data_IF_668793391799
#
_entry.id   IF_668793391799
#
_cell.length_a   1.000
_cell.length_b   1.000
_cell.length_c   1.000
_cell.angle_alpha   90.00
_cell.angle_beta   90.00
_cell.angle_gamma   90.00
#
_symmetry.space_group_name_H-M   'P 1'
#
loop_
_entity.id
_entity.type
_entity.pdbx_description
1 polymer ?
#
# COMPACT_ATOMS: atom_id res chain seq x y z
N UNK A 1 23.42 6.57 17.20
CA UNK A 1 23.06 7.89 16.87
C UNK A 1 22.49 8.76 18.19
N UNK A 2 22.82 10.00 18.26
CA UNK A 2 21.79 10.67 19.43
C UNK A 2 20.50 10.85 18.77
N UNK A 3 19.55 10.79 19.85
CA UNK A 3 17.64 10.90 19.06
C UNK A 3 17.78 12.00 18.77
N UNK A 4 17.10 11.88 17.47
CA UNK A 4 16.47 13.05 16.62
C UNK A 4 15.41 14.00 17.87
N UNK A 5 16.25 15.10 17.74
CA UNK A 5 15.67 16.19 18.89
C UNK A 5 14.25 16.36 18.30
N UNK A 6 13.42 16.74 19.13
CA UNK A 6 11.95 16.43 19.37
C UNK A 6 11.17 17.41 18.15
N UNK A 7 12.38 18.75 18.21
CA UNK A 7 12.27 20.00 17.17
C UNK A 7 12.51 19.49 15.53
N UNK A 8 13.30 18.36 15.22
CA UNK A 8 13.87 18.05 14.21
C UNK A 8 12.73 17.34 13.22
N UNK A 9 12.41 18.08 12.28
CA UNK A 9 11.66 17.68 11.08
C UNK A 9 11.94 16.56 10.07
N UNK A 10 13.16 16.99 10.41
CA UNK A 10 13.64 16.32 8.85
C UNK A 10 15.53 16.01 9.76
N UNK A 11 15.96 14.69 8.92
CA UNK A 11 17.74 14.26 9.16
C UNK A 11 17.67 14.12 7.60
N UNK A 12 18.80 14.56 7.36
CA UNK A 12 19.63 13.49 5.90
C UNK A 12 21.02 13.53 6.38
N UNK A 13 21.46 12.06 6.44
CA UNK A 13 22.89 11.49 6.62
C UNK A 13 23.32 11.16 4.81
N UNK A 14 24.45 11.55 5.11
CA UNK A 14 25.28 11.46 4.06
C UNK A 14 26.46 10.05 4.64
N UNK A 15 26.43 9.04 3.65
CA UNK A 15 26.92 7.66 3.73
C UNK A 15 26.60 6.96 3.32
N UNK A 16 27.18 5.31 3.21
CA UNK A 16 26.25 4.28 2.86
C UNK A 16 25.38 3.74 4.12
N UNK A 17 24.40 3.24 3.19
CA UNK A 17 23.57 2.99 4.11
C UNK A 17 23.50 1.62 5.18
N UNK A 18 24.04 0.89 4.90
CA UNK A 18 24.54 -0.18 5.74
C UNK A 18 24.89 0.37 7.31
N UNK A 19 26.33 1.06 6.77
CA UNK A 19 27.12 1.55 7.93
C UNK A 19 26.37 2.60 8.55
N UNK A 20 25.60 3.58 8.12
CA UNK A 20 24.80 4.37 9.09
C UNK A 20 23.95 3.58 9.99
N UNK A 21 22.76 2.84 9.20
CA UNK A 21 22.09 1.71 9.74
C UNK A 21 22.92 0.93 10.93
N UNK A 22 24.03 0.34 10.87
CA UNK A 22 24.25 0.25 11.61
C UNK A 22 24.41 0.51 13.57
N UNK A 23 24.83 2.16 13.26
CA UNK A 23 24.76 3.05 14.04
C UNK A 23 23.74 3.83 14.38
N UNK A 24 22.35 3.42 13.87
CA UNK A 24 21.32 3.61 15.06
C UNK A 24 20.66 2.90 15.38
N UNK A 25 20.26 3.18 16.66
CA UNK A 25 19.35 2.28 17.81
C UNK A 25 18.28 1.23 17.35
N UNK A 26 18.06 0.38 18.16
CA UNK A 26 17.64 -0.70 17.56
C UNK A 26 15.93 0.07 18.27
N UNK A 27 14.94 -0.42 16.94
CA UNK A 27 13.48 -0.08 17.84
C UNK A 27 13.02 1.54 17.52
N UNK A 28 13.48 1.98 16.99
CA UNK A 28 13.73 3.59 16.86
C UNK A 28 12.80 4.15 15.78
N UNK A 29 12.52 3.39 14.85
CA UNK A 29 11.88 3.67 13.42
C UNK A 29 10.55 3.59 13.09
N UNK A 30 9.63 3.91 13.02
CA UNK A 30 8.11 3.69 13.08
C UNK A 30 7.39 3.00 11.50
N UNK A 31 8.77 3.40 10.69
CA UNK A 31 7.79 3.18 9.24
C UNK A 31 9.48 3.27 8.42
N UNK A 32 9.15 2.44 7.25
CA UNK A 32 10.35 2.35 6.71
C UNK A 32 9.89 2.48 4.85
N UNK A 33 10.61 3.50 4.25
CA UNK A 33 9.32 3.32 2.81
C UNK A 33 10.63 3.67 1.79
N UNK A 34 10.77 2.84 1.09
CA UNK A 34 12.30 2.97 0.61
C UNK A 34 12.24 2.23 -1.05
N UNK A 35 13.27 2.71 -1.96
CA UNK A 35 12.85 1.77 -3.47
C UNK A 35 14.83 2.06 -3.41
N UNK A 36 15.44 0.39 -3.49
CA UNK A 36 16.72 0.22 -3.67
C UNK A 36 16.97 0.96 -4.77
N UNK A 37 18.62 1.01 -5.32
CA UNK A 37 18.92 1.10 -6.72
C UNK A 37 18.42 -0.09 -6.98
N UNK A 38 17.99 -0.56 -8.44
CA UNK A 38 17.77 -2.11 -9.54
C UNK A 38 18.59 -1.99 -9.58
N UNK A 39 19.20 -3.51 -10.19
CA UNK A 39 19.90 -4.05 -10.64
C UNK A 39 20.34 -3.98 -11.61
N UNK A 40 21.37 -3.52 -12.25
CA UNK A 40 22.01 -3.30 -13.57
C UNK A 40 21.25 -2.01 -14.05
N UNK A 41 20.62 -1.00 -13.49
CA UNK A 41 19.92 0.45 -13.61
C UNK A 41 20.56 1.80 -13.44
N UNK A 42 21.59 1.56 -12.67
CA UNK A 42 22.37 2.48 -12.13
C UNK A 42 24.06 2.77 -13.02
N UNK A 43 24.32 3.61 -12.80
CA UNK A 43 25.71 3.67 -12.57
C UNK A 43 26.15 5.37 -12.00
N UNK A 44 26.51 5.33 -11.16
CA UNK A 44 27.20 6.81 -10.81
C UNK A 44 27.98 7.57 -11.72
N UNK A 45 28.35 8.43 -11.85
CA UNK A 45 29.85 8.78 -12.73
C UNK A 45 30.98 8.81 -12.03
N UNK A 46 30.94 8.44 -11.02
CA UNK A 46 32.06 8.26 -9.85
C UNK A 46 32.64 6.96 -10.10
N UNK A 47 34.19 6.65 -10.38
CA UNK A 47 34.80 5.36 -10.11
C UNK A 47 34.39 4.83 -8.86
N UNK A 48 34.06 3.16 -9.45
CA UNK A 48 33.68 2.36 -8.71
C UNK A 48 33.34 2.23 -7.26
N UNK A 49 32.28 2.74 -6.66
CA UNK A 49 32.28 2.61 -5.70
C UNK A 49 32.05 1.62 -4.98
N UNK A 50 33.13 0.65 -4.05
CA UNK A 50 32.88 -0.46 -3.89
C UNK A 50 31.56 -0.74 -2.48
N UNK A 51 30.80 -0.07 -2.38
CA UNK A 51 29.39 0.49 -1.75
C UNK A 51 28.16 0.24 -2.41
N UNK A 52 28.31 0.68 -4.00
CA UNK A 52 26.99 0.59 -4.70
C UNK A 52 26.39 -0.48 -4.65
N UNK A 53 25.11 -0.94 -4.42
CA UNK A 53 23.93 -1.93 -4.97
C UNK A 53 23.09 -1.47 -6.03
N UNK A 54 23.57 -2.90 -6.71
CA UNK A 54 23.07 -2.68 -7.64
C UNK A 54 23.55 -2.92 -9.33
N UNK A 55 25.13 -3.11 -9.01
CA UNK A 55 26.07 -3.21 -10.05
C UNK A 55 26.38 -4.76 -9.70
N UNK A 56 26.22 -5.74 -8.98
CA UNK A 56 26.57 -6.72 -8.60
C UNK A 56 26.45 -7.64 -9.98
N UNK A 57 27.55 -8.70 -9.97
CA UNK A 57 27.65 -9.63 -11.29
C UNK A 57 26.78 -10.70 -11.09
N UNK A 58 25.75 -10.76 -10.03
CA UNK A 58 24.91 -11.95 -10.00
C UNK A 58 23.76 -11.64 -9.03
N UNK A 59 22.62 -12.17 -9.98
CA UNK A 59 21.34 -11.99 -8.89
C UNK A 59 21.67 -12.04 -7.83
N UNK A 60 22.38 -14.01 -7.05
CA UNK A 60 22.11 -13.40 -6.06
C UNK A 60 22.94 -12.81 -5.04
N UNK A 61 23.93 -12.05 -4.95
CA UNK A 61 24.82 -11.31 -4.69
C UNK A 61 24.27 -9.58 -4.78
N UNK A 62 23.26 -9.00 -5.32
CA UNK A 62 22.09 -8.23 -5.48
C UNK A 62 21.24 -8.25 -4.29
N UNK A 63 20.67 -9.36 -4.05
CA UNK A 63 19.77 -10.00 -3.23
C UNK A 63 20.08 -9.82 -1.53
N UNK A 64 21.53 -10.74 -1.63
CA UNK A 64 22.27 -10.73 -0.27
C UNK A 64 23.06 -9.71 0.00
N UNK A 65 23.32 -8.13 -0.84
CA UNK A 65 23.63 -7.15 -0.62
C UNK A 65 22.11 -6.48 0.24
N UNK A 66 21.30 -6.52 -0.34
CA UNK A 66 20.06 -6.16 0.00
C UNK A 66 19.30 -6.77 1.39
N UNK A 67 20.01 -7.83 1.37
CA UNK A 67 20.06 -8.45 2.81
C UNK A 67 20.56 -8.37 3.96
N UNK A 68 21.59 -8.10 3.72
CA UNK A 68 22.43 -7.41 4.89
C UNK A 68 21.88 -5.97 5.54
N UNK A 69 21.24 -5.20 4.13
CA UNK A 69 20.96 -4.16 4.86
C UNK A 69 19.45 -4.41 5.37
N UNK A 70 18.55 -4.98 4.68
CA UNK A 70 17.45 -5.59 5.56
C UNK A 70 17.05 -6.24 6.76
N UNK A 71 18.27 -6.88 7.33
CA UNK A 71 18.46 -7.50 8.32
C UNK A 71 18.76 -6.02 9.75
N UNK A 72 19.68 -5.29 8.86
CA UNK A 72 19.41 -3.77 9.89
C UNK A 72 18.20 -3.18 9.74
N UNK A 73 17.50 -3.01 9.05
CA UNK A 73 16.08 -2.18 8.76
C UNK A 73 15.45 -3.16 9.81
N UNK A 74 15.15 -4.23 9.70
CA UNK A 74 14.39 -5.37 10.74
C UNK A 74 15.00 -4.77 12.16
N UNK A 75 16.33 -4.26 12.68
CA UNK A 75 16.68 -3.98 13.67
C UNK A 75 16.26 -2.76 14.59
N UNK A 76 16.09 -1.75 13.37
CA UNK A 76 15.73 -0.35 13.78
C UNK A 76 14.32 0.24 13.40
N UNK A 77 13.47 -0.91 12.89
CA UNK A 77 12.22 -0.61 13.00
C UNK A 77 11.61 -1.46 14.48
N UNK A 78 11.02 -0.06 15.02
CA UNK A 78 9.52 -0.54 16.11
C UNK A 78 9.38 -2.03 15.88
N UNK A 79 9.01 -2.93 16.97
CA UNK A 79 8.30 -3.63 17.14
C UNK A 79 7.02 -4.33 16.31
N UNK A 80 6.08 -3.08 16.32
CA UNK A 80 5.15 -2.79 15.27
C UNK A 80 5.01 -1.72 14.13
N UNK A 81 6.11 -1.54 13.57
CA UNK A 81 6.47 -0.84 12.61
C UNK A 81 6.53 -1.92 11.39
N UNK A 82 6.63 -1.10 10.07
CA UNK A 82 6.35 -1.64 8.64
C UNK A 82 7.18 -1.17 7.32
N UNK A 83 7.65 -2.08 6.76
CA UNK A 83 8.89 -1.78 5.64
C UNK A 83 7.68 -2.11 4.52
N UNK A 84 7.42 -0.99 3.78
CA UNK A 84 6.95 -0.59 2.11
C UNK A 84 8.54 -0.68 1.45
N UNK A 85 8.70 -1.42 0.02
CA UNK A 85 9.45 -1.47 -0.68
C UNK A 85 9.11 -1.95 -1.83
N UNK A 86 9.55 -0.49 -2.87
CA UNK A 86 9.37 -0.52 -3.95
C UNK A 86 10.41 -1.19 -5.31
N UNK A 87 10.29 -1.91 -5.79
CA UNK A 87 10.67 -2.31 -7.09
C UNK A 87 10.21 -2.89 -7.72
N UNK A 88 11.35 -2.20 -9.48
CA UNK A 88 10.69 -3.00 -10.61
C UNK A 88 11.52 -3.80 -11.21
N UNK A 89 10.78 -4.89 -12.17
CA UNK A 89 11.44 -5.85 -12.68
C UNK A 89 12.51 -5.55 -13.91
N UNK A 90 13.23 -6.44 -14.62
CA UNK A 90 14.11 -6.64 -15.89
C UNK A 90 14.20 -7.50 -16.89
N UNK A 91 14.45 -7.42 -17.64
CA UNK A 91 14.74 -8.57 -18.53
C UNK A 91 16.03 -8.62 -18.98
N UNK A 92 16.71 -9.77 -18.68
CA UNK A 92 18.06 -10.10 -19.24
C UNK A 92 17.82 -11.65 -20.19
N UNK A 93 18.84 -11.36 -21.31
CA UNK A 93 18.62 -11.98 -22.31
C UNK A 93 16.91 -12.87 -22.22
N UNK A 94 15.93 -11.74 -23.08
CA UNK A 94 14.49 -11.94 -23.25
C UNK A 94 14.21 -12.79 -22.22
N UNK A 95 14.85 -12.60 -20.78
CA UNK A 95 14.04 -13.62 -19.59
C UNK A 95 14.14 -12.38 -18.61
N UNK A 96 12.29 -12.25 -18.23
CA UNK A 96 11.93 -11.90 -16.68
C UNK A 96 12.42 -12.23 -16.27
N UNK A 97 13.52 -11.84 -15.25
CA UNK A 97 14.43 -12.01 -13.92
C UNK A 97 13.50 -12.58 -12.78
N UNK A 98 12.10 -11.94 -12.57
CA UNK A 98 11.79 -11.99 -11.22
C UNK A 98 12.56 -11.54 -9.72
N UNK A 99 12.87 -10.02 -10.51
CA UNK A 99 13.96 -9.77 -9.12
C UNK A 99 13.03 -8.82 -8.14
N UNK A 100 11.73 -8.63 -8.22
CA UNK A 100 11.34 -7.96 -7.21
C UNK A 100 10.87 -9.42 -6.09
N UNK A 101 10.18 -10.20 -6.71
CA UNK A 101 10.17 -11.97 -6.26
C UNK A 101 10.86 -12.30 -5.55
N UNK A 102 12.48 -12.18 -6.12
CA UNK A 102 13.28 -12.75 -5.63
C UNK A 102 13.84 -12.53 -4.15
N UNK A 103 14.06 -10.95 -4.27
CA UNK A 103 13.81 -10.23 -3.11
C UNK A 103 12.39 -10.56 -1.87
N UNK A 104 11.67 -10.13 -2.13
CA UNK A 104 10.56 -10.39 -1.18
C UNK A 104 10.87 -11.38 -0.85
N UNK A 105 10.65 -12.69 -1.61
CA UNK A 105 10.87 -14.69 -0.92
C UNK A 105 11.99 -14.39 -0.09
N UNK A 106 13.49 -13.87 -0.24
CA UNK A 106 14.06 -14.09 0.81
C UNK A 106 14.13 -13.20 1.90
N UNK A 107 13.32 -12.02 1.85
CA UNK A 107 12.98 -11.13 2.75
C UNK A 107 11.42 -12.08 3.70
N UNK A 108 10.72 -13.01 3.24
CA UNK A 108 9.79 -13.68 3.83
C UNK A 108 10.62 -14.73 4.67
N UNK A 109 11.29 -15.71 3.99
CA UNK A 109 12.18 -16.76 4.29
C UNK A 109 13.46 -15.63 5.52
N UNK A 110 13.80 -15.09 5.80
CA UNK A 110 13.86 -14.48 7.05
C UNK A 110 13.28 -13.83 8.04
N UNK A 111 11.69 -14.38 7.92
CA UNK A 111 10.83 -14.00 8.83
C UNK A 111 10.05 -12.71 8.86
N UNK A 112 10.36 -11.96 7.43
CA UNK A 112 9.78 -10.91 7.62
C UNK A 112 7.55 -11.52 6.86
N UNK A 113 6.98 -10.89 7.77
CA UNK A 113 5.49 -11.33 7.13
C UNK A 113 5.38 -10.33 6.08
N UNK A 114 5.28 -10.90 4.85
CA UNK A 114 4.38 -10.22 3.72
C UNK A 114 2.52 -9.81 4.07
N UNK A 115 2.38 -8.84 3.96
CA UNK A 115 0.99 -8.19 4.30
C UNK A 115 0.04 -7.76 2.77
N UNK A 116 0.97 -7.35 1.88
CA UNK A 116 0.13 -6.50 0.43
C UNK A 116 1.70 -7.11 -0.69
N UNK A 117 1.27 -7.43 -1.67
CA UNK A 117 2.32 -7.25 -3.13
C UNK A 117 1.10 -6.38 -3.53
N UNK A 118 1.52 -4.76 -3.43
CA UNK A 118 0.64 -3.96 -4.44
C UNK A 118 1.20 -3.55 -5.58
N UNK A 119 0.62 -3.47 -6.64
CA UNK A 119 0.93 -3.44 -7.99
C UNK A 119 0.68 -1.43 -8.24
N UNK A 120 1.76 -0.90 -8.51
CA UNK A 120 2.00 0.35 -9.26
C UNK A 120 1.95 0.38 -10.54
N UNK A 121 0.57 0.80 -11.14
CA UNK A 121 0.51 0.89 -12.70
C UNK A 121 0.58 2.49 -12.93
N UNK A 122 1.80 2.70 -13.65
CA UNK A 122 2.26 3.53 -13.97
C UNK A 122 1.34 5.02 -15.03
N UNK A 123 0.58 4.24 -15.49
CA UNK A 123 0.00 4.26 -16.49
C UNK A 123 0.45 5.28 -17.63
N UNK A 124 1.93 4.80 -18.01
CA UNK A 124 2.75 5.28 -19.11
C UNK A 124 3.16 4.07 -19.51
N UNK A 125 3.27 4.25 -21.38
CA UNK A 125 3.57 3.25 -21.80
C UNK A 125 4.24 3.31 -23.13
N UNK A 126 5.47 3.71 -23.41
CA UNK A 126 6.48 4.27 -24.77
C UNK A 126 7.48 3.50 -25.55
N UNK A 127 7.04 2.04 -24.53
CA UNK A 127 8.09 1.01 -24.74
C UNK A 127 7.77 0.05 -26.44
N UNK A 128 8.49 -0.29 -26.87
CA UNK A 128 7.67 -0.38 -28.06
C UNK A 128 8.78 -2.14 -28.16
N UNK A 129 7.64 -3.05 -27.64
CA UNK A 129 8.05 -4.57 -27.67
C UNK A 129 7.31 -5.20 -28.86
N UNK A 130 7.65 -6.27 -29.70
CA UNK A 130 7.34 -7.15 -30.85
C UNK A 130 6.44 -8.43 -29.76
N UNK A 131 7.85 -9.25 -29.12
CA UNK A 131 7.55 -10.22 -28.87
C UNK A 131 7.09 -10.28 -27.22
N UNK A 132 6.59 -9.84 -26.85
CA UNK A 132 6.01 -9.39 -25.23
C UNK A 132 5.29 -8.49 -24.94
N UNK A 133 4.83 -8.67 -24.09
CA UNK A 133 3.73 -7.08 -23.06
C UNK A 133 4.49 -6.33 -22.93
N UNK A 134 4.14 -5.28 -22.95
CA UNK A 134 4.78 -3.56 -21.99
C UNK A 134 4.71 -3.77 -20.70
N UNK A 135 6.30 -3.74 -20.47
CA UNK A 135 6.26 -3.39 -18.63
C UNK A 135 5.21 -2.28 -18.35
N UNK A 136 4.05 -2.21 -17.64
CA UNK A 136 3.40 -0.94 -16.95
C UNK A 136 3.38 -0.74 -15.54
N UNK A 137 4.42 -1.95 -14.58
CA UNK A 137 4.19 -1.67 -13.71
C UNK A 137 4.99 -2.15 -12.49
N UNK A 138 5.41 -1.41 -11.03
CA UNK A 138 6.24 -2.18 -10.63
C UNK A 138 5.54 -2.88 -9.04
N UNK A 139 6.36 -3.27 -8.57
CA UNK A 139 5.86 -3.82 -7.19
C UNK A 139 6.15 -2.93 -6.06
N UNK A 140 4.86 -3.06 -5.07
CA UNK A 140 5.71 -2.44 -3.72
C UNK A 140 4.72 -3.18 -2.59
N UNK A 141 5.79 -3.67 -1.98
CA UNK A 141 5.67 -4.92 -0.64
C UNK A 141 5.74 -4.14 0.44
N UNK A 142 4.65 -4.42 1.09
CA UNK A 142 4.45 -4.22 2.70
C UNK A 142 4.68 -5.63 3.44
N UNK A 143 5.89 -5.14 4.30
CA UNK A 143 6.34 -6.27 5.10
C UNK A 143 6.16 -5.85 6.93
N UNK A 144 6.02 -6.64 7.99
CA UNK A 144 6.22 -6.30 8.59
C UNK A 144 6.64 -7.37 9.77
N UNK A 145 7.03 -7.30 10.57
CA UNK A 145 7.91 -7.70 12.08
C UNK A 145 7.35 -9.18 12.52
N UNK A 146 5.90 -8.67 13.13
CA UNK A 146 4.95 -9.18 13.80
C UNK A 146 3.28 -9.09 13.14
N UNK A 147 2.92 -10.03 13.75
CA UNK A 147 1.35 -10.55 14.10
C UNK A 147 0.03 -8.96 14.54
N UNK A 148 1.32 -8.32 15.04
CA UNK A 148 0.53 -7.01 15.85
C UNK A 148 1.60 -5.92 15.54
N UNK A 149 0.77 -5.40 14.26
CA UNK A 149 0.90 -4.43 13.83
C UNK A 149 0.69 -2.80 13.93
N UNK A 150 1.23 -1.77 13.57
CA UNK A 150 0.14 -0.60 13.81
C UNK A 150 -0.02 -0.87 12.06
N UNK A 151 -1.27 0.04 12.11
CA UNK A 151 -2.41 0.03 11.04
C UNK A 151 -3.29 0.79 10.89
N UNK A 152 -3.48 1.88 10.79
CA UNK A 152 -4.66 2.96 10.79
C UNK A 152 -5.03 3.31 9.22
N UNK A 153 -6.45 2.05 9.12
CA UNK A 153 -7.10 1.50 8.12
C UNK A 153 -8.07 3.11 7.84
N UNK A 154 -8.34 3.79 8.97
CA UNK A 154 -9.62 4.91 8.90
C UNK A 154 -8.85 6.31 8.08
N UNK A 155 -7.38 5.97 8.47
CA UNK A 155 -6.64 7.17 7.55
C UNK A 155 -6.86 6.84 5.89
N UNK A 156 -6.71 5.67 5.25
CA UNK A 156 -6.58 6.03 3.80
C UNK A 156 -7.95 5.37 3.73
N UNK A 157 -9.44 5.60 3.95
CA UNK A 157 -10.70 5.17 3.63
C UNK A 157 -10.47 6.15 2.36
N UNK A 158 -11.11 4.95 1.14
CA UNK A 158 -11.68 5.73 0.20
C UNK A 158 -13.23 5.75 0.43
N UNK A 159 -13.83 7.37 0.73
CA UNK A 159 -15.10 7.72 0.45
C UNK A 159 -15.76 7.50 -0.50
N UNK A 160 -17.39 6.98 -0.79
CA UNK A 160 -17.98 7.06 -2.18
C UNK A 160 -18.39 8.33 -2.71
N UNK A 161 -18.05 7.92 -3.85
CA UNK A 161 -18.29 9.78 -4.53
C UNK A 161 -19.68 10.00 -4.17
N UNK A 162 -21.07 9.21 -4.25
CA UNK A 162 -22.58 9.32 -4.02
C UNK A 162 -22.68 9.22 -2.90
N UNK A 163 -23.66 9.74 -1.83
CA UNK A 163 -24.61 9.57 -0.83
C UNK A 163 -25.15 8.98 -0.79
N UNK A 164 -26.39 8.22 0.03
CA UNK A 164 -27.62 8.01 -0.08
C UNK A 164 -28.28 8.69 -0.58
N UNK A 165 -29.62 8.42 -0.87
CA UNK A 165 -31.16 9.51 -1.08
C UNK A 165 -31.93 9.02 -0.38
N UNK A 166 -32.52 9.86 0.80
CA UNK A 166 -33.38 9.81 1.87
C UNK A 166 -34.70 10.79 1.20
N UNK A 167 -35.64 10.51 0.58
CA UNK A 167 -36.84 11.02 0.62
C UNK A 167 -37.91 10.62 1.57
N UNK A 168 -39.26 11.16 1.60
CA UNK A 168 -40.38 10.32 2.40
C UNK A 168 -40.78 9.08 1.64
N UNK A 169 -40.59 8.31 2.96
CA UNK A 169 -41.34 6.91 2.50
C UNK A 169 -39.74 5.93 1.34
N UNK A 170 -38.99 6.81 1.01
CA UNK A 170 -37.74 6.12 0.14
C UNK A 170 -36.27 6.32 0.20
N UNK A 171 -35.92 5.38 0.75
CA UNK A 171 -34.38 5.09 1.47
C UNK A 171 -33.64 4.39 0.02
N UNK A 172 -32.93 5.11 -0.78
CA UNK A 172 -31.24 4.39 -1.76
C UNK A 172 -30.42 4.73 -1.61
N UNK A 173 -29.62 3.78 -1.77
CA UNK A 173 -27.78 3.58 -1.59
C UNK A 173 -27.30 4.20 -2.32
N UNK A 174 -26.41 4.28 -2.11
CA UNK A 174 -25.35 5.56 -2.97
C UNK A 174 -24.80 4.99 -4.51
N UNK A 175 -25.13 3.70 -5.02
CA UNK A 175 -25.20 2.89 -5.79
C UNK A 175 -26.91 2.42 -6.60
N UNK A 176 -27.93 3.28 -5.98
CA UNK A 176 -29.06 2.87 -6.26
C UNK A 176 -30.16 1.79 -6.05
N UNK A 177 -29.59 1.27 -4.94
CA UNK A 177 -30.21 0.23 -4.35
C UNK A 177 -31.20 0.87 -3.48
N UNK A 178 -32.86 0.40 -3.70
CA UNK A 178 -33.70 1.23 -2.79
C UNK A 178 -34.29 -0.28 -1.98
N UNK A 179 -34.29 -1.72 -2.18
CA UNK A 179 -34.75 -2.64 -1.33
C UNK A 179 -35.59 -3.37 -2.48
N UNK A 180 -36.61 -2.47 -3.03
CA UNK A 180 -37.26 -2.70 -3.99
C UNK A 180 -37.05 -4.01 -4.71
N UNK A 181 -36.26 -4.34 -5.48
CA UNK A 181 -36.04 -5.61 -5.83
C UNK A 181 -35.32 -6.84 -5.10
N UNK A 182 -34.84 -6.54 -3.80
CA UNK A 182 -34.79 -7.81 -3.05
C UNK A 182 -35.81 -7.86 -2.42
N UNK A 183 -37.07 -7.41 -2.06
CA UNK A 183 -38.59 -7.58 -1.38
C UNK A 183 -38.69 -8.64 -2.20
N UNK A 184 -38.97 -7.94 -3.83
CA UNK A 184 -39.46 -8.94 -4.45
C UNK A 184 -38.86 -10.21 -4.61
N UNK A 185 -37.64 -10.54 -4.76
CA UNK A 185 -37.14 -11.48 -4.84
C UNK A 185 -37.28 -12.53 -3.11
N UNK A 186 -37.33 -12.16 -2.35
CA UNK A 186 -37.64 -12.66 -1.40
C UNK A 186 -39.14 -13.25 -1.26
N UNK A 187 -40.16 -12.02 -2.00
CA UNK A 187 -41.08 -12.72 -1.52
C UNK A 187 -41.55 -14.72 -2.55
N UNK A 188 -41.04 -13.73 -3.77
CA UNK A 188 -41.34 -14.56 -4.91
C UNK A 188 -40.16 -15.86 -4.86
N UNK A 189 -39.19 -15.94 -3.79
CA UNK A 189 -38.19 -17.25 -3.67
C UNK A 189 -39.27 -18.31 -3.40
N UNK A 190 -38.89 -19.93 -4.18
CA UNK A 190 -39.43 -20.98 -4.07
C UNK A 190 -38.26 -21.67 -3.21
N UNK A 191 -37.21 -21.34 -2.77
CA UNK A 191 -35.87 -21.86 -1.71
C UNK A 191 -36.14 -21.19 -0.85
N UNK A 192 -36.98 -20.34 -0.14
CA UNK A 192 -36.64 -19.62 1.29
C UNK A 192 -38.05 -20.23 2.03
N UNK A 193 -37.75 -21.11 3.15
CA UNK A 193 -38.85 -20.93 3.99
C UNK A 193 -39.99 -19.71 4.39
N UNK A 194 -40.80 -19.96 4.97
CA UNK A 194 -41.76 -19.14 5.21
C UNK A 194 -40.94 -18.05 6.23
N UNK A 195 -40.33 -18.27 7.02
CA UNK A 195 -39.98 -18.25 8.89
C UNK A 195 -38.44 -16.81 7.88
N UNK A 196 -37.71 -18.07 6.84
CA UNK A 196 -36.69 -17.13 6.25
C UNK A 196 -37.08 -15.62 5.50
N UNK A 197 -38.34 -15.73 4.43
CA UNK A 197 -38.60 -14.61 4.24
C UNK A 197 -39.09 -13.48 5.16
N UNK A 198 -39.08 -14.12 6.24
CA UNK A 198 -39.82 -13.23 7.27
C UNK A 198 -38.80 -12.37 8.07
N UNK A 199 -37.61 -12.91 8.46
CA UNK A 199 -36.02 -12.85 8.83
C UNK A 199 -35.24 -12.07 7.68
N UNK A 200 -35.33 -12.13 6.59
CA UNK A 200 -34.95 -11.64 5.18
C UNK A 200 -35.62 -9.95 4.99
N UNK A 201 -37.16 -10.13 4.99
CA UNK A 201 -37.27 -9.17 4.88
C UNK A 201 -37.00 -7.76 6.14
N UNK A 202 -37.19 -8.27 7.34
CA UNK A 202 -37.04 -7.67 8.41
C UNK A 202 -35.22 -7.02 8.73
N UNK A 203 -34.31 -8.37 7.95
CA UNK A 203 -32.49 -7.96 7.71
C UNK A 203 -32.70 -7.01 6.57
N UNK A 204 -33.65 -7.11 6.05
CA UNK A 204 -33.66 -5.30 4.49
C UNK A 204 -34.01 -4.51 5.12
N UNK A 205 -35.04 -4.13 6.25
CA UNK A 205 -35.50 -3.32 6.95
C UNK A 205 -34.53 -2.42 7.93
N UNK A 206 -33.52 -3.55 8.44
CA UNK A 206 -32.48 -2.82 9.43
C UNK A 206 -31.59 -2.17 8.66
N UNK A 207 -31.02 -2.93 7.67
CA UNK A 207 -30.18 -1.81 6.69
C UNK A 207 -30.36 -0.79 6.07
N UNK A 208 -31.61 -0.54 5.70
CA UNK A 208 -32.25 0.25 5.12
C UNK A 208 -32.36 1.51 6.09
N UNK A 209 -32.59 0.88 7.54
CA UNK A 209 -32.45 1.98 8.58
C UNK A 209 -31.05 2.40 8.97
N UNK A 210 -30.11 1.70 9.10
CA UNK A 210 -28.71 2.33 9.12
C UNK A 210 -28.19 2.70 7.80
N UNK A 211 -28.93 2.70 6.80
CA UNK A 211 -28.56 3.72 5.98
C UNK A 211 -29.10 5.02 6.42
N UNK A 212 -30.23 5.44 6.79
CA UNK A 212 -30.82 6.74 7.52
C UNK A 212 -30.65 6.97 8.52
N UNK A 213 -29.49 6.36 8.76
CA UNK A 213 -29.06 6.36 10.10
C UNK A 213 -27.48 6.82 10.17
N UNK A 214 -26.95 6.66 8.53
CA UNK A 214 -25.79 7.29 8.02
C UNK A 214 -24.52 6.23 8.83
N UNK A 215 -24.58 5.39 9.00
CA UNK A 215 -23.73 4.00 9.33
C UNK A 215 -23.86 3.06 8.07
N UNK A 216 -24.46 2.95 7.40
CA UNK A 216 -23.87 2.15 6.08
C UNK A 216 -24.44 3.25 4.67
N UNK A 217 -23.28 3.14 3.97
CA UNK A 217 -23.92 4.14 2.75
C UNK A 217 -24.10 2.78 1.32
N UNK A 218 -24.15 1.73 1.46
CA UNK A 218 -24.65 0.78 0.26
C UNK A 218 -24.75 -0.60 1.25
N UNK A 219 -25.61 -1.23 0.58
CA UNK A 219 -25.69 -2.73 0.51
C UNK A 219 -25.77 -3.79 -0.64
N UNK A 220 -25.41 -4.97 -0.51
CA UNK A 220 -25.91 -5.95 -1.31
C UNK A 220 -26.40 -7.06 -0.55
N UNK A 221 -27.93 -7.55 -1.09
CA UNK A 221 -28.35 -8.92 -0.35
C UNK A 221 -28.10 -10.02 -1.47
N UNK A 222 -27.76 -11.16 -0.84
CA UNK A 222 -27.72 -12.19 -1.98
C UNK A 222 -28.74 -13.37 -1.08
N UNK A 223 -29.50 -13.60 -1.93
CA UNK A 223 -30.81 -14.74 -1.43
C UNK A 223 -29.97 -16.25 -2.02
N UNK A 224 -30.56 -17.23 -1.39
CA UNK A 224 -30.28 -18.43 -2.03
C UNK A 224 -31.12 -18.71 -3.17
N UNK A 225 -30.52 -19.35 -4.73
CA UNK A 225 -31.10 -19.42 -5.43
C UNK A 225 -32.05 -18.73 -6.26
N UNK A 226 -31.80 -17.39 -6.02
CA UNK A 226 -32.17 -16.03 -6.81
C UNK A 226 -31.01 -15.33 -7.37
N UNK A 227 -29.56 -15.74 -7.13
CA UNK A 227 -28.69 -15.21 -8.15
C UNK A 227 -27.42 -15.66 -7.75
N UNK A 228 -26.40 -15.92 -8.75
CA UNK A 228 -25.39 -16.71 -9.09
C UNK A 228 -24.41 -16.07 -7.82
N UNK A 229 -23.67 -16.86 -6.83
CA UNK A 229 -22.62 -16.81 -6.02
C UNK A 229 -21.34 -16.53 -6.22
N UNK A 230 -20.80 -15.14 -6.02
CA UNK A 230 -18.95 -15.31 -6.72
C UNK A 230 -18.25 -16.49 -5.65
N UNK A 231 -18.87 -17.24 -4.41
CA UNK A 231 -18.47 -17.98 -3.65
C UNK A 231 -18.34 -19.14 -3.96
N UNK A 232 -16.98 -19.84 -3.56
CA UNK A 232 -17.24 -21.61 -3.90
C UNK A 232 -18.37 -21.79 -2.96
N UNK A 233 -19.04 -23.16 -3.17
CA UNK A 233 -20.09 -23.65 -2.86
C UNK A 233 -19.56 -24.57 -1.69
N UNK A 234 -18.32 -24.69 -0.69
CA UNK A 234 -17.74 -24.90 0.61
C UNK A 234 -18.34 -24.32 1.50
N UNK A 235 -19.00 -25.08 2.21
CA UNK A 235 -19.43 -24.43 3.55
C UNK A 235 -18.15 -24.70 4.73
N UNK A 236 -17.72 -25.49 4.24
CA UNK A 236 -16.32 -25.66 5.64
C UNK A 236 -15.32 -24.24 5.43
N UNK A 237 -15.60 -23.23 4.42
CA UNK A 237 -14.36 -22.46 3.96
C UNK A 237 -15.12 -21.11 3.75
N UNK A 238 -16.29 -21.35 3.42
CA UNK A 238 -17.17 -20.38 3.41
C UNK A 238 -17.50 -19.58 4.19
N UNK A 239 -17.73 -18.61 5.06
CA UNK A 239 -18.43 -17.98 6.17
C UNK A 239 -19.81 -17.68 5.13
N UNK A 240 -20.57 -17.24 4.14
CA UNK A 240 -20.96 -16.78 3.33
C UNK A 240 -22.20 -18.24 2.80
N UNK A 241 -21.09 -18.62 2.35
CA UNK A 241 -22.00 -20.33 1.47
C UNK A 241 -22.90 -20.98 3.22
N UNK A 242 -21.85 -20.54 4.17
CA UNK A 242 -23.20 -20.98 5.56
C UNK A 242 -24.11 -20.55 5.92
N UNK A 243 -24.01 -18.56 5.78
CA UNK A 243 -25.01 -18.16 5.66
C UNK A 243 -25.99 -18.20 4.89
N UNK A 244 -25.86 -18.66 3.36
CA UNK A 244 -26.76 -19.06 2.47
C UNK A 244 -27.93 -20.29 2.77
N UNK A 245 -27.06 -21.37 3.43
CA UNK A 245 -27.45 -22.70 3.80
C UNK A 245 -27.92 -22.65 4.94
N UNK A 246 -27.81 -21.52 5.92
CA UNK A 246 -28.14 -21.90 7.48
C UNK A 246 -29.63 -20.71 7.21
N UNK A 247 -29.24 -19.97 6.75
CA UNK A 247 -30.66 -18.30 6.95
C UNK A 247 -31.12 -17.96 5.49
N UNK A 248 -30.76 -18.84 4.39
CA UNK A 248 -31.31 -18.59 2.84
C UNK A 248 -30.83 -17.03 2.41
N UNK A 249 -30.11 -16.12 2.94
CA UNK A 249 -29.39 -15.19 2.81
C UNK A 249 -28.34 -14.52 3.48
N UNK A 250 -27.69 -13.91 3.05
CA UNK A 250 -26.91 -12.76 3.44
C UNK A 250 -27.14 -11.00 3.07
N UNK A 251 -26.50 -10.35 3.54
CA UNK A 251 -26.08 -9.25 3.75
C UNK A 251 -25.26 -8.41 3.58
N UNK A 252 -24.04 -8.20 2.42
CA UNK A 252 -23.07 -7.21 2.49
C UNK A 252 -23.39 -5.46 2.90
N UNK A 253 -22.44 -5.21 3.91
CA UNK A 253 -23.08 -3.58 3.92
C UNK A 253 -21.50 -3.39 4.27
N UNK A 254 -21.97 -1.64 3.20
CA UNK A 254 -21.01 -0.96 3.05
C UNK A 254 -20.65 -0.16 3.84
N UNK A 255 -20.02 0.26 4.96
CA UNK A 255 -19.75 1.37 5.66
C UNK A 255 -19.68 2.62 5.24
N UNK A 256 -20.10 3.77 6.34
CA UNK A 256 -20.58 5.05 5.77
C UNK A 256 -19.18 5.14 5.89
N UNK A 257 -17.87 4.72 6.69
CA UNK A 257 -16.89 5.51 6.78
C UNK A 257 -15.91 4.91 5.29
N UNK A 258 -16.14 4.69 4.13
CA UNK A 258 -15.65 3.90 3.20
C UNK A 258 -15.39 2.80 3.34
N UNK A 259 -14.03 2.55 1.86
CA UNK A 259 -13.70 1.22 2.14
C UNK A 259 -11.79 1.52 2.04
N UNK A 260 -11.25 0.74 1.94
CA UNK A 260 -10.02 0.41 2.50
C UNK A 260 -9.76 0.42 0.30
N UNK A 261 -8.42 1.42 -0.10
CA UNK A 261 -7.98 1.12 -1.04
C UNK A 261 -7.90 -0.51 -1.73
N UNK A 262 -7.43 -0.41 -2.89
CA UNK A 262 -7.39 -1.50 -3.46
C UNK A 262 -5.82 -1.70 -3.54
N UNK A 263 -5.04 -2.77 -3.76
CA UNK A 263 -3.89 -3.59 -4.13
C UNK A 263 -3.22 -3.24 -5.40
N UNK A 264 -3.78 -2.14 -6.18
CA UNK A 264 -3.52 -2.03 -7.67
C UNK A 264 -3.97 -0.42 -7.54
N UNK A 265 -2.86 0.37 -7.65
CA UNK A 265 -2.43 1.95 -7.51
C UNK A 265 -2.40 2.14 -8.87
N UNK A 266 -3.24 3.47 -9.59
CA UNK A 266 -3.14 3.42 -11.61
C UNK A 266 -2.32 4.75 -10.80
N UNK A 267 -1.44 5.64 -10.72
CA UNK A 267 -0.64 6.45 -10.20
C UNK A 267 0.67 6.62 -11.25
N UNK A 268 0.32 8.33 -12.10
CA UNK A 268 1.23 8.80 -12.69
C UNK A 268 2.54 9.27 -12.11
N UNK A 269 3.66 8.76 -12.99
CA UNK A 269 4.66 9.21 -12.61
C UNK A 269 5.22 10.49 -12.58
N UNK A 270 5.78 11.60 -11.98
CA UNK A 270 5.64 13.22 -12.43
C UNK A 270 6.19 13.20 -13.45
N UNK A 271 5.93 14.19 -14.23
CA UNK A 271 6.22 14.59 -16.02
C UNK A 271 6.67 15.85 -15.70
N UNK A 272 7.34 16.18 -15.00
CA UNK A 272 7.97 17.87 -14.66
C UNK A 272 9.17 18.07 -14.60
N UNK A 273 9.53 18.35 -16.08
CA UNK A 273 10.79 18.33 -16.39
C UNK A 273 11.58 18.77 -15.27
N UNK A 274 11.84 18.39 -14.04
CA UNK A 274 12.98 18.42 -12.81
C UNK A 274 14.56 18.94 -13.71
N UNK A 275 14.91 20.15 -13.57
CA UNK A 275 16.25 20.79 -13.86
C UNK A 275 17.30 19.75 -13.20
N UNK A 276 16.76 19.18 -12.03
CA UNK A 276 17.83 18.43 -11.27
C UNK A 276 17.67 16.95 -11.91
N UNK A 277 18.88 16.77 -12.50
CA UNK A 277 19.10 15.45 -13.45
C UNK A 277 18.75 13.79 -12.45
N UNK A 278 17.85 13.73 -12.61
CA UNK A 278 17.35 11.92 -11.74
C UNK A 278 16.48 11.33 -12.61
N UNK A 279 17.29 9.90 -12.87
CA UNK A 279 16.61 9.21 -13.19
C UNK A 279 16.02 8.31 -11.78
N UNK A 280 14.29 7.92 -12.18
CA UNK A 280 13.70 7.24 -11.27
C UNK A 280 13.65 7.65 -9.82
N UNK A 281 12.41 8.76 -9.90
CA UNK A 281 12.02 9.17 -8.55
C UNK A 281 10.59 8.81 -8.80
N UNK A 282 10.10 7.73 -7.49
CA UNK A 282 8.57 7.91 -7.58
C UNK A 282 7.84 8.62 -6.68
N UNK A 283 6.70 9.14 -7.49
CA UNK A 283 5.73 10.09 -7.02
C UNK A 283 5.78 10.27 -5.61
N UNK A 284 5.30 11.42 -5.39
CA UNK A 284 4.89 11.41 -3.63
C UNK A 284 3.28 10.86 -3.18
N UNK A 285 2.22 11.30 -4.32
CA UNK A 285 1.16 10.04 -4.38
C UNK A 285 1.26 8.59 -3.73
N UNK A 286 2.24 7.81 -4.10
CA UNK A 286 3.13 6.85 -4.15
C UNK A 286 2.88 6.09 -2.41
N UNK A 287 3.76 7.09 -1.59
CA UNK A 287 4.05 7.20 -0.28
C UNK A 287 2.72 7.77 0.98
N UNK A 288 1.78 8.05 0.21
CA UNK A 288 0.63 8.64 1.23
C UNK A 288 0.00 8.00 1.86
N UNK A 289 -0.14 6.12 1.18
CA UNK A 289 -0.95 4.79 1.99
C UNK A 289 0.24 4.72 2.85
N UNK A 290 1.67 4.33 2.03
CA UNK A 290 2.39 3.86 2.91
C UNK A 290 2.48 4.63 4.20
N UNK A 291 2.38 5.78 4.66
CA UNK A 291 3.07 6.69 5.59
C UNK A 291 1.56 6.98 6.05
N UNK A 292 0.43 6.56 5.61
CA UNK A 292 -0.74 7.32 6.74
C UNK A 292 -1.09 5.74 7.42
N UNK A 293 -1.02 4.75 6.79
CA UNK A 293 -1.68 3.58 7.20
C UNK A 293 -0.39 3.24 7.84
N UNK A 294 1.07 3.20 7.98
CA UNK A 294 1.78 2.46 8.80
C UNK A 294 2.97 3.29 9.55
N UNK A 295 2.49 4.62 9.64
CA UNK A 295 3.17 5.71 10.45
C UNK A 295 2.80 6.33 11.57
N UNK A 296 2.70 6.12 13.13
CA UNK A 296 2.02 6.88 13.61
C UNK A 296 2.22 8.69 13.06
N UNK A 297 0.79 9.70 13.50
CA UNK A 297 1.06 10.97 14.32
C UNK A 297 2.37 11.18 14.83
N UNK A 298 3.35 12.16 14.17
CA UNK A 298 4.84 12.45 14.97
C UNK A 298 6.36 11.39 15.13
N UNK A 299 5.32 10.27 14.42
CA UNK A 299 6.20 9.38 13.99
C UNK A 299 8.02 9.25 13.35
N UNK A 300 8.22 8.34 12.82
CA UNK A 300 9.19 8.65 12.15
C UNK A 300 8.95 7.62 11.03
N UNK A 301 9.54 7.92 9.33
CA UNK A 301 9.69 7.42 8.06
C UNK A 301 11.05 7.19 7.99
N UNK A 302 11.80 6.03 7.89
CA UNK A 302 13.16 6.38 7.39
C UNK A 302 12.95 5.77 5.48
N UNK A 303 14.21 6.15 4.65
CA UNK A 303 14.56 5.88 3.84
C UNK A 303 15.73 5.43 3.82
N UNK A 304 16.26 4.21 3.55
CA UNK A 304 17.97 4.20 3.59
C UNK A 304 18.15 4.60 2.05
N UNK A 305 17.91 4.56 1.16
CA UNK A 305 17.93 4.63 0.06
C UNK A 305 17.57 6.41 -0.71
N UNK A 306 17.47 7.27 -0.05
CA UNK A 306 16.80 8.50 -0.01
C UNK A 306 16.84 8.95 -1.76
N UNK A 307 18.26 9.25 -1.96
CA UNK A 307 18.26 10.29 -3.54
C UNK A 307 17.85 11.69 -3.28
N UNK A 308 16.79 12.08 -3.96
CA UNK A 308 16.37 13.58 -3.70
C UNK A 308 15.34 13.63 -2.74
N UNK A 309 15.63 12.60 -1.84
CA UNK A 309 14.72 12.94 -0.27
C UNK A 309 12.87 13.01 -0.40
N UNK A 310 12.36 12.11 -1.84
CA UNK A 310 11.29 12.39 -2.09
C UNK A 310 10.41 11.74 -0.34
N UNK A 311 10.55 10.73 -0.18
CA UNK A 311 10.39 9.92 0.82
C UNK A 311 10.14 10.96 2.26
N UNK A 312 11.25 11.60 2.40
CA UNK A 312 11.38 12.79 3.90
C UNK A 312 10.35 13.34 3.19
N UNK A 313 10.43 14.56 2.14
CA UNK A 313 9.27 15.54 1.97
C UNK A 313 8.09 14.84 1.78
N UNK A 314 7.25 13.78 1.61
CA UNK A 314 6.03 13.08 1.93
C UNK A 314 5.87 13.13 3.68
N UNK A 315 6.26 12.43 4.08
CA UNK A 315 6.33 12.24 5.53
C UNK A 315 6.52 13.77 6.34
N UNK A 316 6.94 14.79 5.87
CA UNK A 316 6.91 15.73 6.44
C UNK A 316 6.00 16.37 6.31
N UNK A 317 5.06 16.20 5.19
CA UNK A 317 3.90 16.96 4.39
C UNK A 317 2.53 16.57 5.05
N UNK A 318 3.17 15.20 5.42
CA UNK A 318 1.65 14.40 6.10
C UNK A 318 2.36 14.09 7.60
N UNK A 319 2.70 15.33 8.10
CA UNK A 319 2.59 15.40 9.92
C UNK A 319 3.50 14.24 10.52
N UNK A 320 4.47 13.70 9.57
CA UNK A 320 5.64 12.88 10.90
C UNK A 320 7.19 13.79 10.29
N UNK A 321 8.13 13.06 11.20
CA UNK A 321 9.56 13.56 11.11
C UNK A 321 10.21 12.61 9.66
N UNK A 322 10.99 12.87 9.10
CA UNK A 322 11.77 11.82 7.76
C UNK A 322 13.08 11.55 8.06
N UNK A 323 13.60 10.75 7.85
CA UNK A 323 15.41 10.55 7.78
C UNK A 323 15.60 9.69 6.65
N UNK A 324 16.28 10.53 5.96
CA UNK A 324 17.10 9.86 4.24
C UNK A 324 18.33 9.62 4.71
N UNK A 325 18.76 8.40 4.60
CA UNK A 325 20.60 7.58 4.22
C UNK A 325 20.74 7.93 2.55
N UNK A 326 22.10 8.88 1.97
CA UNK A 326 21.58 8.82 0.93
C UNK A 326 23.79 8.90 0.76
N UNK A 327 23.98 8.11 -0.24
CA UNK A 327 25.33 7.72 -0.60
C UNK A 327 26.14 9.13 -1.37
N UNK A 328 25.37 9.28 -2.43
CA UNK A 328 25.85 10.43 -3.49
C UNK A 328 25.86 11.83 -2.46
N UNK A 329 26.96 12.62 -2.20
CA UNK A 329 27.16 14.05 -1.65
C UNK A 329 25.94 14.49 -2.73
N UNK A 330 25.90 14.83 -4.28
CA UNK A 330 25.14 15.37 -4.74
C UNK A 330 23.90 15.56 -4.46
N UNK A 331 23.13 13.98 -4.34
CA UNK A 331 22.00 14.00 -4.33
C UNK A 331 21.37 13.79 -2.64
N UNK A 332 22.36 14.02 -1.88
CA UNK A 332 22.16 14.27 -0.55
C UNK A 332 22.19 16.13 -0.75
N UNK A 333 22.98 16.96 -0.75
CA UNK A 333 22.74 18.45 -1.29
C UNK A 333 21.09 18.71 -2.25
N UNK A 334 20.79 17.80 -2.78
CA UNK A 334 19.55 18.18 -3.86
C UNK A 334 18.56 17.88 -2.66
N UNK A 335 18.48 16.71 -1.89
CA UNK A 335 17.61 16.64 -0.56
C UNK A 335 17.39 17.21 0.38
N UNK A 336 18.89 17.95 0.77
CA UNK A 336 18.50 19.20 1.70
C UNK A 336 18.18 20.32 1.10
N UNK A 337 18.01 21.29 -0.08
CA UNK A 337 17.60 22.14 -0.49
C UNK A 337 16.23 21.65 -1.24
N UNK A 338 15.65 21.02 -1.31
CA UNK A 338 13.95 20.31 -1.32
C UNK A 338 13.59 20.62 -0.03
N UNK A 339 14.16 19.96 1.28
CA UNK A 339 13.44 20.04 2.55
C UNK A 339 13.33 21.60 2.92
N UNK A 340 14.47 22.09 2.64
CA UNK A 340 14.19 23.41 3.06
C UNK A 340 13.49 24.55 2.45
N UNK A 341 12.76 23.84 1.09
CA UNK A 341 11.70 24.68 0.59
C UNK A 341 10.50 24.28 0.92
N UNK A 342 10.01 23.11 1.24
CA UNK A 342 9.38 22.64 1.18
C UNK A 342 8.76 22.85 3.32
N UNK A 343 9.41 23.30 4.17
CA UNK A 343 9.37 23.79 5.30
C UNK A 343 9.08 25.26 5.20
N UNK A 344 9.57 25.73 4.23
CA UNK A 344 8.78 27.27 4.08
C UNK A 344 7.39 27.79 3.20
N UNK A 345 6.78 26.57 3.06
CA UNK A 345 5.31 26.70 2.13
C UNK A 345 4.26 26.13 3.08
N UNK A 346 4.67 26.51 4.70
CA UNK A 346 3.55 25.71 5.73
C UNK A 346 4.05 26.55 6.96
#
# INVERSE_FOLDING_TARGET
MKPIEDNIRSNFILGDCLSVLKEMDRESIDCVVTSPPYWGMRAYDNEESEFEIGNESTFAQYVDALMAVFVEVKRVLKKDGSLWLNLGDKYVDKRLIGMPWRVAIALMDRGWIMRNDVIWHQLKGTQSCKDRLRDSYEHIFHFVKSKKYYYDADAIRIQPSRMPIIAEGKTTSSTGVSGKKYRRLIRESSELTAQEKINAEKALDEVLAEIRAGLVNDFRMTIRGAQRTWHGNNTKISGRAKELVNRGYYIMRMSAKGHLPSDVWNIVTEDTWRTDTHCAVYPEELLRIPILATCKKNGIVLDPFSGTGTTVSAAIKLGRRGVGIELSPEYHRSAQQRIAQTANRH
#
